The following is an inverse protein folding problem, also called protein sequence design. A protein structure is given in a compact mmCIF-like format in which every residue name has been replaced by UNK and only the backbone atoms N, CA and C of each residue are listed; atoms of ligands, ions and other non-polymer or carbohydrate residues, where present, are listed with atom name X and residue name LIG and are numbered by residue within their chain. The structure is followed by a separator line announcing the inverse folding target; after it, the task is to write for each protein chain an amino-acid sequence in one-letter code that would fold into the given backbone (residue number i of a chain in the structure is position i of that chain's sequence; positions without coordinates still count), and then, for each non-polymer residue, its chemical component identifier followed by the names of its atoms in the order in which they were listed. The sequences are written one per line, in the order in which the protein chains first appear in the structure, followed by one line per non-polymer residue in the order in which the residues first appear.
data_IF_333582920809
#
_entry.id   IF_333582920809
#
_cell.length_a   1.000
_cell.length_b   1.000
_cell.length_c   1.000
_cell.angle_alpha   90.00
_cell.angle_beta   90.00
_cell.angle_gamma   90.00
#
_symmetry.space_group_name_H-M   'P 1'
#
loop_
_entity.id
_entity.type
_entity.pdbx_description
1 polymer ?
#
# COMPACT_ATOMS: atom_id res chain seq x y z
N UNK A 1 -10.22 -20.38 -10.67
CA UNK A 1 -8.69 -19.88 -10.24
C UNK A 1 -8.98 -18.19 -9.80
N UNK A 2 -8.23 -18.10 -8.87
CA UNK A 2 -8.08 -16.69 -7.76
C UNK A 2 -7.85 -15.75 -8.97
N UNK A 3 -8.57 -14.80 -8.90
CA UNK A 3 -7.99 -13.32 -9.72
C UNK A 3 -6.87 -12.82 -8.97
N UNK A 4 -5.99 -12.57 -10.05
CA UNK A 4 -4.53 -11.63 -9.05
C UNK A 4 -5.13 -9.92 -9.11
N UNK A 5 -5.07 -9.16 -7.85
CA UNK A 5 -5.49 -8.03 -7.67
C UNK A 5 -5.13 -6.97 -8.87
N UNK A 6 -5.71 -6.26 -9.40
CA UNK A 6 -5.40 -4.82 -10.21
C UNK A 6 -4.92 -4.33 -9.17
N UNK A 7 -3.38 -3.94 -9.18
CA UNK A 7 -2.34 -3.99 -8.63
C UNK A 7 -1.63 -2.21 -9.72
N UNK A 8 -1.67 -1.10 -8.47
CA UNK A 8 -1.70 0.09 -8.71
C UNK A 8 -0.38 0.84 -8.49
N UNK A 9 0.56 1.28 -8.48
CA UNK A 9 1.09 1.68 -8.02
C UNK A 9 1.53 3.25 -8.11
N UNK A 10 1.28 4.19 -6.69
CA UNK A 10 1.01 5.67 -7.02
C UNK A 10 1.92 6.30 -6.41
N UNK A 11 2.91 7.30 -6.91
CA UNK A 11 3.81 7.95 -7.22
C UNK A 11 3.57 8.95 -7.12
N UNK A 12 5.22 10.11 -6.95
CA UNK A 12 4.56 11.29 -7.47
C UNK A 12 6.00 11.88 -7.10
N UNK A 13 6.06 13.45 -8.00
CA UNK A 13 7.81 14.30 -8.11
C UNK A 13 7.73 14.69 -6.57
N UNK A 14 6.99 15.42 -5.59
CA UNK A 14 7.24 15.99 -4.27
C UNK A 14 6.94 15.63 -3.41
N UNK A 15 7.21 15.72 -1.97
CA UNK A 15 6.61 15.60 -0.78
C UNK A 15 5.16 16.47 -1.34
N UNK A 16 4.10 16.04 -0.25
CA UNK A 16 3.02 17.13 -0.25
C UNK A 16 2.13 17.14 -1.87
N UNK A 17 2.82 16.48 -2.59
CA UNK A 17 1.66 16.58 -3.80
C UNK A 17 0.41 16.11 -3.70
N UNK A 18 -0.32 15.60 -2.97
CA UNK A 18 -1.47 14.97 -2.59
C UNK A 18 -1.86 13.42 -3.49
N UNK A 19 -0.99 12.67 -3.55
CA UNK A 19 -0.27 11.51 -3.94
C UNK A 19 -1.10 10.46 -2.93
N UNK A 20 -1.47 10.62 -1.49
CA UNK A 20 -2.00 9.98 -0.79
C UNK A 20 -3.35 10.30 -0.96
N UNK A 21 -3.73 11.39 -1.00
CA UNK A 21 -4.97 11.90 -0.83
C UNK A 21 -5.77 11.43 -2.41
N UNK A 22 -4.97 11.10 -3.21
CA UNK A 22 -5.31 10.03 -4.51
C UNK A 22 -5.42 8.88 -4.44
N UNK A 23 -4.62 8.48 -3.59
CA UNK A 23 -5.03 7.39 -3.25
C UNK A 23 -6.06 6.71 -2.45
N UNK A 24 -6.44 7.52 -1.47
CA UNK A 24 -7.89 8.05 -0.78
C UNK A 24 -8.95 7.79 -2.23
N UNK A 25 -8.70 8.96 -2.66
CA UNK A 25 -10.13 9.21 -3.37
C UNK A 25 -10.50 8.20 -4.22
N UNK A 26 -9.34 7.68 -4.69
CA UNK A 26 -9.52 6.47 -6.07
C UNK A 26 -10.28 5.11 -4.52
N UNK A 27 -9.95 5.03 -3.66
CA UNK A 27 -10.03 3.75 -3.12
C UNK A 27 -11.66 3.94 -2.31
N UNK A 28 -12.09 5.09 -2.28
CA UNK A 28 -13.81 5.29 -2.30
C UNK A 28 -14.66 5.64 -3.26
N UNK A 29 -13.88 5.77 -4.80
CA UNK A 29 -14.53 5.37 -6.08
C UNK A 29 -14.46 4.04 -6.11
N UNK A 30 -13.94 3.40 -5.91
CA UNK A 30 -13.85 2.06 -5.91
C UNK A 30 -14.25 0.90 -5.13
N UNK A 31 -14.42 1.53 -3.74
CA UNK A 31 -15.58 0.96 -2.80
C UNK A 31 -16.92 1.28 -2.70
N UNK A 32 -17.18 2.52 -3.41
CA UNK A 32 -18.60 2.67 -3.84
C UNK A 32 -18.73 2.08 -5.10
N UNK A 33 -18.13 1.28 -5.67
CA UNK A 33 -18.37 -0.24 -7.23
C UNK A 33 -18.14 -0.94 -6.39
N UNK A 34 -18.55 -1.32 -5.40
CA UNK A 34 -18.81 -2.62 -4.43
C UNK A 34 -17.21 -3.38 -4.57
N UNK A 35 -15.85 -2.34 -5.02
CA UNK A 35 -15.24 -3.49 -5.20
C UNK A 35 -14.34 -3.31 -3.78
N UNK A 36 -13.48 -4.17 -3.33
CA UNK A 36 -12.67 -4.54 -1.98
C UNK A 36 -11.18 -3.80 -2.29
N UNK A 37 -10.87 -3.30 -1.94
CA UNK A 37 -9.37 -2.47 -2.18
C UNK A 37 -8.66 -2.82 -0.61
N UNK A 38 -7.40 -3.25 -1.17
CA UNK A 38 -5.82 -3.29 -0.07
C UNK A 38 -5.36 -2.34 -0.38
N UNK A 39 -4.83 -0.66 0.45
CA UNK A 39 -4.35 -0.21 0.16
C UNK A 39 -2.75 0.19 1.21
N UNK A 40 -1.51 -0.12 0.76
CA UNK A 40 -0.28 -0.48 1.02
C UNK A 40 0.31 0.56 1.23
N UNK A 41 0.77 1.40 2.34
CA UNK A 41 1.19 2.55 2.55
C UNK A 41 3.01 2.22 3.05
N UNK A 42 3.60 2.55 1.97
CA UNK A 42 5.45 2.39 1.91
C UNK A 42 6.11 3.52 2.74
N UNK A 43 6.64 3.52 3.70
CA UNK A 43 7.22 3.99 4.66
C UNK A 43 8.66 3.53 4.83
N UNK A 44 9.77 4.04 4.56
CA UNK A 44 11.33 3.38 4.56
C UNK A 44 11.45 1.87 5.89
N UNK A 45 10.64 2.71 6.89
CA UNK A 45 10.89 1.95 7.94
C UNK A 45 9.57 0.71 8.77
N UNK A 46 8.84 1.52 8.06
CA UNK A 46 7.24 0.39 8.24
C UNK A 46 5.80 0.54 7.22
N UNK A 47 5.39 -0.72 6.72
CA UNK A 47 4.57 -0.35 5.71
C UNK A 47 2.91 -0.42 6.88
N UNK A 48 2.11 0.20 6.24
CA UNK A 48 0.78 0.01 7.10
C UNK A 48 -0.31 -0.30 5.86
N UNK A 49 -0.61 -0.93 5.95
CA UNK A 49 -2.18 -1.98 5.06
C UNK A 49 -3.68 -1.40 5.55
N UNK A 50 -4.15 -1.25 4.85
CA UNK A 50 -5.55 -1.01 5.01
C UNK A 50 -6.28 -1.66 4.10
N UNK A 51 -7.32 -2.67 4.34
CA UNK A 51 -8.34 -3.41 3.46
C UNK A 51 -9.72 -3.02 3.75
N UNK A 52 -10.06 -2.47 2.68
CA UNK A 52 -11.43 -1.66 2.87
C UNK A 52 -12.60 -2.37 2.40
N UNK A 53 -13.68 -3.32 2.67
CA UNK A 53 -14.58 -4.41 2.15
C UNK A 53 -15.46 -3.76 3.07
N UNK A 54 -16.24 -3.26 2.17
CA UNK A 54 -18.11 -2.40 2.60
C UNK A 54 -18.14 -1.86 3.48
N UNK A 55 -18.80 -2.16 4.38
CA UNK A 55 -18.48 -1.26 5.98
C UNK A 55 -17.57 -1.77 6.90
N UNK A 56 -16.92 -2.45 6.29
CA UNK A 56 -15.16 -2.97 6.82
C UNK A 56 -14.42 -2.52 6.56
N UNK A 57 -13.36 -1.95 7.49
CA UNK A 57 -11.92 -1.38 7.51
C UNK A 57 -10.94 -2.25 8.56
N UNK A 58 -9.91 -3.30 8.04
CA UNK A 58 -8.64 -3.20 8.71
C UNK A 58 -7.77 -2.87 8.53
N UNK A 59 -6.99 -2.11 9.58
CA UNK A 59 -5.91 -1.86 9.62
C UNK A 59 -4.83 -2.71 10.25
N UNK A 60 -3.57 -2.60 9.94
CA UNK A 60 -2.04 -2.91 10.73
C UNK A 60 -0.92 -2.40 10.42
N UNK A 61 -0.28 -2.40 10.91
CA UNK A 61 0.99 -1.80 10.68
C UNK A 61 1.95 -3.27 10.79
N UNK A 62 3.41 -3.01 9.64
CA UNK A 62 4.69 -3.49 10.20
C UNK A 62 5.63 -3.16 10.17
N UNK A 63 6.62 -3.50 10.45
CA UNK A 63 8.11 -2.60 10.74
C UNK A 63 8.50 -3.20 9.74
N UNK A 64 9.55 -2.73 8.95
CA UNK A 64 10.43 -3.20 8.11
C UNK A 64 12.33 -2.99 8.14
N UNK A 65 12.80 -3.63 9.27
CA UNK A 65 14.00 -2.81 9.74
C UNK A 65 15.16 -4.02 9.46
N UNK A 66 14.42 -5.19 9.08
CA UNK A 66 15.60 -6.35 8.68
C UNK A 66 15.03 -6.73 7.01
N UNK A 67 16.43 -7.67 6.65
CA UNK A 67 15.82 -8.19 5.72
C UNK A 67 14.98 -9.51 5.49
N UNK A 68 14.86 -10.03 7.02
CA UNK A 68 13.69 -10.90 7.09
C UNK A 68 12.14 -10.63 7.01
N UNK A 69 12.22 -9.32 7.51
CA UNK A 69 10.71 -8.46 7.76
C UNK A 69 10.64 -7.97 6.42
N UNK A 70 11.36 -7.38 5.41
CA UNK A 70 11.20 -7.50 4.24
C UNK A 70 10.92 -8.44 2.85
N UNK A 71 11.49 -9.55 3.21
CA UNK A 71 11.36 -11.34 3.06
C UNK A 71 9.59 -11.49 3.14
N UNK A 72 9.35 -11.24 4.74
CA UNK A 72 7.66 -11.71 5.15
C UNK A 72 6.74 -10.56 4.87
N UNK A 73 7.21 -9.56 4.47
CA UNK A 73 6.42 -8.06 3.85
C UNK A 73 5.80 -9.21 2.48
N UNK A 74 7.09 -9.19 1.75
CA UNK A 74 7.08 -9.90 0.34
C UNK A 74 5.95 -10.94 0.56
N UNK A 75 6.70 -12.04 1.13
CA UNK A 75 5.19 -13.14 0.97
C UNK A 75 3.85 -12.67 1.45
N UNK A 76 3.67 -11.91 2.79
CA UNK A 76 2.04 -11.30 3.10
C UNK A 76 1.34 -10.88 1.97
N UNK A 77 2.02 -10.07 0.59
CA UNK A 77 1.77 -9.30 -0.64
C UNK A 77 0.83 -10.27 -1.11
N UNK A 78 1.68 -11.12 -1.57
CA UNK A 78 1.31 -12.11 -2.44
C UNK A 78 -0.25 -13.13 -1.84
N UNK A 79 -0.41 -12.91 -0.53
CA UNK A 79 -1.73 -13.58 0.03
C UNK A 79 -2.80 -12.50 -0.12
N UNK A 80 -2.80 -11.63 -0.45
CA UNK A 80 -3.60 -10.70 0.12
C UNK A 80 -5.06 -10.92 -1.05
N UNK A 81 -6.20 -10.93 -0.80
CA UNK A 81 -7.40 -10.84 -1.35
C UNK A 81 -8.65 -10.07 -1.55
N UNK A 82 -8.10 -9.30 -2.93
CA UNK A 82 -8.83 -7.68 -2.79
C UNK A 82 -8.96 -8.26 -4.44
N UNK A 83 -9.87 -6.93 -5.21
CA UNK A 83 -9.97 -6.30 -6.41
C UNK A 83 -8.70 -5.76 -6.66
N UNK A 84 -9.15 -4.84 -5.70
CA UNK A 84 -7.49 -3.39 -6.19
C UNK A 84 -6.52 -3.69 -5.23
N UNK A 85 -5.21 -3.35 -5.42
CA UNK A 85 -3.90 -3.75 -4.53
C UNK A 85 -3.16 -2.03 -4.75
N UNK A 86 -3.31 -1.01 -4.40
CA UNK A 86 -3.01 0.46 -4.54
C UNK A 86 -1.58 0.82 -3.26
N UNK A 87 -0.59 0.80 -4.30
CA UNK A 87 0.26 0.80 -3.40
C UNK A 87 0.89 2.01 -3.31
N UNK A 88 0.62 2.91 -2.29
CA UNK A 88 1.04 4.67 -1.62
C UNK A 88 2.52 4.50 -1.23
N UNK A 89 3.17 4.91 -2.43
CA UNK A 89 5.19 5.31 -2.41
C UNK A 89 5.23 6.48 -1.63
N UNK A 90 5.95 6.49 -0.40
CA UNK A 90 6.49 7.87 0.31
C UNK A 90 7.62 8.61 -0.78
N UNK A 91 6.80 10.05 -0.77
CA UNK A 91 7.95 10.71 -1.60
C UNK A 91 9.10 10.67 -1.43
N UNK A 92 9.91 10.66 -0.07
CA UNK A 92 11.05 10.69 0.53
C UNK A 92 12.13 9.57 -0.80
N UNK A 93 12.48 10.46 -1.45
CA UNK A 93 13.48 9.49 -2.40
C UNK A 93 14.28 8.91 -1.44
N UNK A 94 15.49 8.43 -1.97
CA UNK A 94 16.36 7.44 -0.91
C UNK A 94 16.92 8.49 0.05
N UNK A 95 17.19 8.29 1.02
CA UNK A 95 17.92 8.87 2.12
C UNK A 95 19.30 8.76 1.98
N UNK A 96 20.26 9.15 1.55
CA UNK A 96 21.60 8.76 1.46
C UNK A 96 22.28 7.91 2.44
N UNK A 97 21.78 7.99 3.47
CA UNK A 97 22.27 7.19 4.94
C UNK A 97 22.41 5.44 4.37
N UNK A 98 21.45 5.20 3.37
CA UNK A 98 21.32 3.89 3.69
C UNK A 98 21.90 2.73 2.71
N UNK A 99 23.09 3.67 1.87
CA UNK A 99 24.18 3.46 0.86
C UNK A 99 25.21 3.46 1.17
N UNK A 100 25.47 3.48 2.65
CA UNK A 100 27.03 3.73 2.72
C UNK A 100 27.07 2.80 4.13
#
# INVERSE_FOLDING_TARGET
MRKQPQTLVIGGTQVASGKSLLTLALANVLTNWKMTVTIVSCNYQTVTWRTIQKHHCHEWQSDIRTANELNNFWIALQGVQTDYLLIDLDSTGPKHDNYT
#
